data_IF_297084444435
#
_entry.id   IF_297084444435
#
_cell.length_a   1.000
_cell.length_b   1.000
_cell.length_c   1.000
_cell.angle_alpha   90.00
_cell.angle_beta   90.00
_cell.angle_gamma   90.00
#
_symmetry.space_group_name_H-M   'P 1'
#
loop_
_entity.id
_entity.type
_entity.pdbx_description
1 polymer ?
#
# COMPACT_ATOMS: atom_id res chain seq x y z
N UNK A 1 -2.06 20.60 -20.08
CA UNK A 1 -2.14 19.16 -20.86
C UNK A 1 -1.71 19.22 -22.33
N UNK A 2 -2.12 20.72 -22.99
CA UNK A 2 -1.84 20.63 -24.70
C UNK A 2 -0.56 20.70 -24.81
N UNK A 3 0.58 20.58 -24.16
CA UNK A 3 1.89 20.72 -24.97
C UNK A 3 2.28 19.34 -23.95
N UNK A 4 2.35 18.42 -23.37
CA UNK A 4 2.71 17.16 -22.77
C UNK A 4 1.82 16.56 -23.89
N UNK A 5 0.82 16.04 -24.34
CA UNK A 5 0.02 15.79 -25.41
C UNK A 5 0.51 15.54 -26.52
N UNK A 6 1.06 16.35 -26.85
CA UNK A 6 2.28 16.68 -28.38
C UNK A 6 3.33 15.69 -28.53
N UNK A 7 4.21 15.21 -27.18
CA UNK A 7 5.33 14.53 -27.47
C UNK A 7 4.97 12.93 -27.53
N UNK A 8 5.70 12.20 -28.44
CA UNK A 8 5.07 10.95 -29.17
C UNK A 8 5.11 10.07 -27.69
N UNK A 9 4.02 8.93 -27.87
CA UNK A 9 3.51 8.46 -27.18
C UNK A 9 3.09 9.00 -25.25
N UNK A 10 2.87 10.39 -25.44
CA UNK A 10 2.37 10.83 -24.01
C UNK A 10 0.96 11.06 -23.94
N UNK A 11 0.44 10.52 -23.04
CA UNK A 11 -1.11 11.08 -22.51
C UNK A 11 -1.28 11.52 -21.22
N UNK A 12 -1.79 12.98 -21.55
CA UNK A 12 -1.45 13.87 -20.08
C UNK A 12 -2.61 14.61 -19.55
N UNK A 13 -3.56 13.83 -18.53
CA UNK A 13 -4.56 14.55 -17.87
C UNK A 13 -4.17 15.49 -16.79
N UNK A 14 -4.66 16.86 -17.10
CA UNK A 14 -4.10 17.70 -15.66
C UNK A 14 -5.65 17.74 -14.77
N UNK A 15 -5.28 18.27 -13.62
CA UNK A 15 -6.47 18.94 -13.02
C UNK A 15 -5.65 19.91 -12.32
N UNK A 16 -6.30 21.13 -13.27
CA UNK A 16 -6.01 22.83 -12.56
C UNK A 16 -6.94 23.36 -11.53
N UNK A 17 -7.84 22.13 -11.01
CA UNK A 17 -7.77 22.78 -9.58
C UNK A 17 -7.05 21.86 -8.29
N UNK A 18 -6.32 21.22 -8.80
CA UNK A 18 -5.58 20.12 -7.37
C UNK A 18 -3.96 20.48 -7.85
N UNK A 19 -4.06 20.96 -9.18
CA UNK A 19 -2.81 21.34 -9.61
C UNK A 19 -1.68 19.94 -9.77
N UNK A 20 -2.49 19.13 -10.15
CA UNK A 20 -1.93 17.29 -10.31
C UNK A 20 -2.23 17.22 -11.86
N UNK A 21 -1.11 16.82 -12.31
CA UNK A 21 -0.94 16.12 -13.47
C UNK A 21 -1.24 14.69 -13.74
N UNK A 22 -1.58 13.68 -14.41
CA UNK A 22 -1.90 12.52 -14.59
C UNK A 22 -0.82 11.93 -15.98
N UNK A 23 0.42 11.22 -16.33
CA UNK A 23 0.88 11.30 -17.16
C UNK A 23 1.01 9.95 -17.71
N UNK A 24 1.15 9.34 -18.21
CA UNK A 24 1.19 7.52 -18.78
C UNK A 24 1.74 7.78 -20.04
N UNK A 25 3.29 7.60 -20.55
CA UNK A 25 3.69 7.01 -21.48
C UNK A 25 4.44 5.95 -21.73
N UNK A 26 4.36 5.92 -22.96
CA UNK A 26 4.91 4.57 -23.66
C UNK A 26 6.34 4.53 -24.42
N UNK A 27 7.17 3.68 -23.60
CA UNK A 27 8.39 3.68 -24.34
C UNK A 27 9.62 4.19 -23.18
N UNK A 28 10.87 3.75 -23.64
CA UNK A 28 12.47 4.13 -22.89
C UNK A 28 12.57 5.74 -23.41
N UNK A 29 12.35 6.35 -24.26
CA UNK A 29 12.59 7.80 -25.14
C UNK A 29 11.95 8.79 -24.74
N UNK A 30 11.35 8.60 -23.53
CA UNK A 30 10.41 9.67 -22.93
C UNK A 30 10.72 9.47 -21.54
N UNK A 31 11.74 10.48 -20.82
CA UNK A 31 12.31 10.16 -19.11
C UNK A 31 10.99 10.97 -18.47
N UNK A 32 10.80 11.14 -17.57
CA UNK A 32 10.20 12.02 -16.44
C UNK A 32 10.99 13.42 -15.91
N UNK A 33 12.25 13.35 -16.58
CA UNK A 33 12.72 15.06 -16.48
C UNK A 33 12.41 15.57 -17.29
N UNK A 34 12.12 14.88 -18.89
CA UNK A 34 11.63 15.18 -20.23
C UNK A 34 10.31 15.72 -20.08
N UNK A 35 9.30 15.15 -19.50
CA UNK A 35 8.38 15.51 -18.95
C UNK A 35 8.10 17.13 -18.25
N UNK A 36 8.92 16.60 -16.81
CA UNK A 36 8.85 17.95 -16.16
C UNK A 36 9.14 19.61 -16.81
N UNK A 37 10.75 19.22 -17.50
CA UNK A 37 11.19 20.55 -18.30
C UNK A 37 10.67 20.96 -19.54
N UNK A 38 9.41 19.97 -19.77
CA UNK A 38 8.51 20.71 -21.06
C UNK A 38 7.27 21.65 -20.38
N UNK A 39 7.14 21.20 -18.80
CA UNK A 39 6.29 21.80 -17.85
C UNK A 39 7.27 22.97 -17.71
N UNK A 40 8.73 22.87 -17.11
CA UNK A 40 8.99 24.48 -16.59
C UNK A 40 9.18 25.12 -18.12
N UNK A 41 9.24 24.77 -19.08
CA UNK A 41 9.73 25.31 -20.72
C UNK A 41 8.55 26.51 -20.64
N UNK A 42 7.23 25.77 -20.27
CA UNK A 42 6.16 26.31 -19.98
C UNK A 42 5.60 27.48 -19.05
N UNK A 43 6.72 27.86 -18.30
CA UNK A 43 6.95 28.69 -16.82
C UNK A 43 5.94 28.07 -15.68
N UNK A 44 5.81 27.27 -15.67
CA UNK A 44 5.17 26.36 -14.54
C UNK A 44 6.40 25.12 -14.01
N UNK A 45 6.48 24.83 -12.30
CA UNK A 45 7.06 23.77 -11.72
C UNK A 45 6.75 22.39 -11.57
N UNK A 46 7.02 21.47 -11.58
CA UNK A 46 6.34 20.00 -11.80
C UNK A 46 7.70 19.39 -11.31
N UNK A 47 7.10 18.80 -9.84
CA UNK A 47 7.94 18.05 -8.87
C UNK A 47 7.32 16.45 -9.00
N UNK A 48 7.87 15.58 -8.55
CA UNK A 48 7.89 14.39 -8.65
C UNK A 48 6.70 13.61 -7.39
N UNK A 49 5.86 13.38 -7.90
CA UNK A 49 4.89 12.72 -6.50
C UNK A 49 5.87 12.01 -6.06
N UNK A 50 5.58 12.12 -4.48
CA UNK A 50 6.06 10.41 -3.79
C UNK A 50 5.96 9.64 -3.99
N UNK A 51 6.15 8.22 -3.82
CA UNK A 51 5.45 6.96 -4.17
C UNK A 51 4.40 6.70 -3.68
N UNK A 52 4.01 6.04 -4.65
CA UNK A 52 2.26 6.37 -3.66
C UNK A 52 2.35 5.25 -2.48
N UNK A 53 1.93 5.88 -1.31
CA UNK A 53 2.20 4.76 -0.12
C UNK A 53 1.15 3.67 -0.16
N UNK A 54 1.74 2.95 -0.49
CA UNK A 54 0.92 1.41 -0.84
C UNK A 54 -0.02 0.72 0.13
N UNK A 55 -0.16 1.84 1.60
CA UNK A 55 -1.11 1.78 2.13
C UNK A 55 -2.31 2.16 1.82
N UNK A 56 -3.47 0.93 1.43
CA UNK A 56 -4.44 1.11 0.93
C UNK A 56 -5.33 1.90 2.40
N UNK A 57 -6.62 1.98 2.05
CA UNK A 57 -6.84 2.91 3.23
C UNK A 57 -7.71 1.81 4.43
N UNK A 58 -6.63 0.84 4.63
CA UNK A 58 -6.96 0.35 5.65
C UNK A 58 -6.14 0.44 7.41
N UNK A 59 -5.62 1.57 7.37
CA UNK A 59 -4.79 2.61 8.51
C UNK A 59 -5.16 3.42 8.88
N UNK A 60 -6.53 2.81 9.74
CA UNK A 60 -7.28 3.51 10.89
C UNK A 60 -6.70 2.48 12.21
N UNK A 61 -6.43 1.16 12.06
CA UNK A 61 -6.22 0.22 13.23
C UNK A 61 -5.16 -0.40 13.39
N UNK A 62 -3.76 0.05 13.59
CA UNK A 62 -2.80 -0.56 14.74
C UNK A 62 -1.47 0.50 14.67
N UNK A 63 -1.30 1.26 15.67
CA UNK A 63 0.02 2.11 15.89
C UNK A 63 1.39 1.19 15.25
N UNK A 64 2.34 1.85 15.07
CA UNK A 64 3.48 1.88 15.46
C UNK A 64 4.55 1.45 13.85
N UNK A 65 4.89 2.43 13.01
CA UNK A 65 6.07 2.69 12.61
C UNK A 65 6.34 1.46 11.81
N UNK A 66 6.51 2.18 10.21
CA UNK A 66 7.28 2.02 9.14
C UNK A 66 8.90 0.75 9.28
N UNK A 67 8.25 0.11 8.00
CA UNK A 67 9.80 -0.44 7.23
C UNK A 67 9.24 -1.13 6.26
N UNK A 68 10.60 -1.64 5.14
CA UNK A 68 10.16 -1.47 3.67
C UNK A 68 10.17 -3.15 3.52
N UNK A 69 10.34 -3.50 2.31
CA UNK A 69 9.70 -4.77 1.71
C UNK A 69 9.77 -6.48 2.15
N UNK A 70 10.64 -6.31 2.75
CA UNK A 70 11.18 -7.64 3.87
C UNK A 70 9.34 -7.56 5.04
N UNK A 71 9.12 -6.19 5.26
CA UNK A 71 7.95 -6.40 6.47
C UNK A 71 7.11 -7.17 5.96
N UNK A 72 6.49 -7.53 4.77
CA UNK A 72 4.97 -8.20 4.32
C UNK A 72 5.19 -9.75 4.77
N UNK A 73 6.10 -10.41 4.20
CA UNK A 73 6.27 -11.75 4.85
C UNK A 73 6.29 -12.06 6.67
N UNK A 74 7.13 -11.18 6.90
CA UNK A 74 7.23 -11.06 8.20
C UNK A 74 5.60 -10.68 8.89
N UNK A 75 5.13 -10.09 8.91
CA UNK A 75 4.16 -8.93 9.09
C UNK A 75 2.89 -10.47 9.38
N UNK A 76 2.79 -10.81 7.78
CA UNK A 76 1.85 -12.09 7.83
C UNK A 76 2.24 -13.45 8.89
N UNK A 77 3.40 -13.66 8.69
CA UNK A 77 3.89 -14.47 10.01
C UNK A 77 3.64 -14.03 11.30
N UNK A 78 3.81 -12.55 11.75
CA UNK A 78 3.56 -12.54 12.94
C UNK A 78 1.61 -12.50 12.97
N UNK A 79 1.11 -12.11 11.91
CA UNK A 79 -0.59 -12.23 12.84
C UNK A 79 -0.36 -13.76 12.48
N UNK A 80 0.00 -14.64 12.08
CA UNK A 80 -0.56 -16.09 11.75
C UNK A 80 0.09 -16.96 13.12
N UNK A 81 1.02 -16.28 13.76
CA UNK A 81 1.69 -17.27 15.13
C UNK A 81 0.84 -16.69 15.93
N UNK A 82 0.29 -14.91 15.75
CA UNK A 82 -0.38 -14.67 16.94
C UNK A 82 -1.56 -14.71 17.30
N UNK A 83 -2.14 -15.41 16.41
CA UNK A 83 -3.62 -15.60 15.82
C UNK A 83 -4.07 -17.30 16.10
N UNK A 84 -2.42 -18.04 15.92
CA UNK A 84 -2.41 -19.40 16.29
C UNK A 84 -2.23 -19.56 17.98
N UNK A 85 -1.50 -18.60 18.72
CA UNK A 85 -1.07 -18.78 19.84
C UNK A 85 -2.44 -18.29 21.15
N UNK A 86 -2.95 -17.25 20.07
CA UNK A 86 -4.42 -17.17 20.76
C UNK A 86 -5.36 -18.14 20.91
N UNK A 87 -5.42 -18.81 19.42
CA UNK A 87 -6.23 -20.44 18.86
C UNK A 87 -5.56 -21.74 19.56
N UNK A 88 -4.40 -21.95 19.85
CA UNK A 88 -4.03 -23.17 20.02
C UNK A 88 -5.26 -23.71 21.50
N UNK A 89 -4.90 -22.60 22.60
CA UNK A 89 -5.38 -23.01 24.10
C UNK A 89 -6.60 -23.18 24.15
N UNK A 90 -7.46 -22.33 23.07
CA UNK A 90 -9.02 -22.43 22.90
C UNK A 90 -9.38 -24.05 22.75
N UNK A 91 -8.64 -24.09 21.38
CA UNK A 91 -8.70 -25.52 20.20
C UNK A 91 -8.45 -27.23 21.86
N UNK A 92 -7.48 -26.31 22.06
CA UNK A 92 -6.78 -27.73 22.72
C UNK A 92 -7.75 -28.06 24.29
N UNK A 93 -8.48 -26.77 24.91
CA UNK A 93 -9.56 -27.21 25.93
C UNK A 93 -10.74 -27.83 25.07
N UNK A 94 -11.03 -27.35 23.83
CA UNK A 94 -12.18 -28.43 23.37
C UNK A 94 -12.02 -29.44 22.52
N UNK A 95 -10.59 -29.71 22.31
CA UNK A 95 -10.63 -31.48 21.65
C UNK A 95 -9.94 -32.23 22.97
N UNK A 96 -9.07 -31.61 23.97
CA UNK A 96 -8.51 -32.46 24.69
C UNK A 96 -9.11 -32.80 26.47
N UNK A 97 -10.41 -33.91 26.00
CA UNK A 97 -11.19 -34.05 26.89
C UNK A 97 -10.29 -34.39 28.50
N UNK A 98 -9.40 -34.68 28.62
CA UNK A 98 -8.67 -35.01 29.51
C UNK A 98 -8.09 -33.32 29.97
N UNK A 99 -7.91 -32.04 29.31
CA UNK A 99 -8.09 -30.98 29.97
C UNK A 99 -9.52 -30.42 30.59
N UNK A 100 -10.66 -31.37 30.28
CA UNK A 100 -11.80 -30.77 30.89
C UNK A 100 -12.08 -31.34 32.24
N UNK A 101 -11.81 -30.37 33.36
CA UNK A 101 -12.20 -31.28 34.81
C UNK A 101 -13.35 -31.84 35.23
N UNK A 102 -13.38 -32.86 35.75
CA UNK A 102 -13.80 -33.91 35.98
C UNK A 102 -16.15 -33.04 37.07
N UNK A 103 -16.78 -33.63 36.20
CA UNK A 103 -17.68 -32.40 37.12
C UNK A 103 -18.35 -31.29 36.30
N UNK A 104 -17.79 -30.69 34.89
CA UNK A 104 -18.07 -29.72 33.96
C UNK A 104 -19.86 -29.61 33.27
N UNK A 105 -20.42 -31.52 33.42
CA UNK A 105 -21.60 -31.77 32.54
C UNK A 105 -22.75 -31.00 33.65
N UNK A 106 -22.67 -30.75 34.88
CA UNK A 106 -23.70 -30.62 35.64
C UNK A 106 -23.87 -29.16 36.22
N UNK A 107 -23.51 -27.60 35.62
CA UNK A 107 -24.27 -26.61 35.78
C UNK A 107 -24.81 -25.88 35.05
#
# INVERSE_FOLDING_TARGET
>A
EKKLNRMDGVEATVNYATEKAKVTYRGEDVSVQDLISTVEATGYTAEEPPPPDTRGPDTERSGTARSEPDDGLTALRQRLITSLVLAVPVIAMAMIPVLQFDNWQWL
#
